data_IF_399883672934
#
_entry.id   IF_399883672934
#
_cell.length_a   1.000
_cell.length_b   1.000
_cell.length_c   1.000
_cell.angle_alpha   90.00
_cell.angle_beta   90.00
_cell.angle_gamma   90.00
#
_symmetry.space_group_name_H-M   'P 1'
#
loop_
_entity.id
_entity.type
_entity.pdbx_description
1 polymer ?
#
# COMPACT_ATOMS: atom_id res chain seq x y z
N UNK A 1 -46.32 -2.32 -34.75
CA UNK A 1 -46.21 -2.48 -33.44
C UNK A 1 -44.58 -3.46 -33.28
N UNK A 2 -44.57 -4.50 -33.82
CA UNK A 2 -43.26 -5.75 -33.90
C UNK A 2 -42.39 -5.08 -34.30
N UNK A 3 -42.30 -4.24 -34.92
CA UNK A 3 -40.58 -3.75 -35.32
C UNK A 3 -39.91 -2.48 -34.32
N UNK A 4 -41.15 -2.19 -33.53
CA UNK A 4 -40.62 -0.79 -32.75
C UNK A 4 -39.80 -1.62 -31.30
N UNK A 5 -40.86 -2.68 -30.70
CA UNK A 5 -40.23 -3.88 -29.70
C UNK A 5 -39.18 -4.09 -30.14
N UNK A 6 -38.72 -4.69 -30.92
CA UNK A 6 -37.86 -5.62 -31.38
C UNK A 6 -35.91 -4.41 -31.29
N UNK A 7 -36.29 -3.10 -31.41
CA UNK A 7 -35.55 -2.08 -31.25
C UNK A 7 -35.61 -1.75 -30.40
N UNK A 8 -36.57 -1.58 -29.67
CA UNK A 8 -36.25 -1.47 -28.03
C UNK A 8 -35.40 -2.39 -26.97
N UNK A 9 -35.45 -3.65 -27.29
CA UNK A 9 -35.18 -4.90 -27.14
C UNK A 9 -33.34 -4.91 -27.08
N UNK A 10 -33.17 -4.53 -28.53
CA UNK A 10 -31.86 -4.62 -28.84
C UNK A 10 -31.38 -3.34 -28.29
N UNK A 11 -31.81 -2.44 -27.86
CA UNK A 11 -31.09 -1.27 -27.44
C UNK A 11 -31.13 -1.00 -25.78
N UNK A 12 -32.03 -1.95 -25.65
CA UNK A 12 -31.57 -2.36 -24.23
C UNK A 12 -30.41 -3.14 -23.93
N UNK A 13 -30.86 -4.00 -24.84
CA UNK A 13 -29.33 -5.37 -24.79
C UNK A 13 -28.18 -4.70 -24.50
N UNK A 14 -27.83 -3.76 -25.59
CA UNK A 14 -26.72 -3.03 -25.43
C UNK A 14 -26.13 -2.44 -24.35
N UNK A 15 -27.27 -1.57 -23.81
CA UNK A 15 -27.39 -1.12 -22.68
C UNK A 15 -26.68 -1.38 -21.53
N UNK A 16 -27.27 -2.77 -21.36
CA UNK A 16 -27.01 -3.48 -20.33
C UNK A 16 -25.66 -4.04 -20.65
N UNK A 17 -25.26 -4.84 -21.97
CA UNK A 17 -24.14 -5.31 -22.25
C UNK A 17 -22.81 -4.40 -22.09
N UNK A 18 -23.13 -3.15 -22.44
CA UNK A 18 -22.13 -1.94 -22.30
C UNK A 18 -22.10 -1.37 -20.39
N UNK A 19 -22.51 -1.40 -19.77
CA UNK A 19 -23.09 -1.86 -18.55
C UNK A 19 -22.06 -2.58 -17.52
N UNK A 20 -22.44 -3.84 -18.09
CA UNK A 20 -21.46 -5.05 -17.43
C UNK A 20 -19.77 -4.78 -17.50
N UNK A 21 -19.78 -4.31 -18.98
CA UNK A 21 -18.40 -4.18 -19.76
C UNK A 21 -17.40 -3.29 -19.08
N UNK A 22 -18.37 -2.20 -18.95
CA UNK A 22 -17.46 -0.72 -18.19
C UNK A 22 -16.88 -1.48 -16.46
N UNK A 23 -18.02 -2.08 -15.59
CA UNK A 23 -17.83 -2.65 -14.44
C UNK A 23 -16.89 -3.62 -14.60
N UNK A 24 -17.01 -4.42 -15.05
CA UNK A 24 -15.98 -5.41 -15.26
C UNK A 24 -14.61 -4.39 -15.99
N UNK A 25 -14.25 -3.69 -16.82
CA UNK A 25 -13.24 -2.83 -16.75
C UNK A 25 -12.91 -2.31 -15.98
N UNK A 26 -13.51 -0.95 -15.04
CA UNK A 26 -13.15 -0.77 -13.64
C UNK A 26 -12.62 -1.87 -12.92
N UNK A 27 -12.99 -2.96 -12.43
CA UNK A 27 -12.85 -3.99 -11.55
C UNK A 27 -11.30 -4.38 -12.11
N UNK A 28 -11.00 -5.20 -13.39
CA UNK A 28 -9.70 -5.43 -13.54
C UNK A 28 -9.05 -3.84 -13.76
N UNK A 29 -8.99 -2.67 -13.87
CA UNK A 29 -8.03 -1.93 -14.07
C UNK A 29 -7.81 -1.42 -12.29
N UNK A 30 -8.39 -1.15 -11.64
CA UNK A 30 -8.51 -1.30 -10.00
C UNK A 30 -7.74 -2.27 -9.50
N UNK A 31 -7.68 -3.80 -9.76
CA UNK A 31 -6.37 -4.54 -9.52
C UNK A 31 -5.25 -4.64 -10.13
N UNK A 32 -5.01 -4.12 -11.66
CA UNK A 32 -3.64 -3.94 -11.80
C UNK A 32 -3.23 -2.26 -11.56
N UNK A 33 -4.03 -1.53 -11.10
CA UNK A 33 -3.54 -0.18 -10.12
C UNK A 33 -3.42 -0.65 -8.79
N UNK A 34 -3.56 -1.59 -8.04
CA UNK A 34 -3.29 -2.12 -6.60
C UNK A 34 -1.89 -3.19 -6.96
N UNK A 35 -1.58 -3.80 -7.67
CA UNK A 35 -0.40 -4.52 -8.21
C UNK A 35 0.29 -3.82 -8.43
N UNK A 36 0.38 -2.85 -8.98
CA UNK A 36 1.78 -1.59 -9.46
C UNK A 36 1.99 -1.14 -7.99
N UNK A 37 1.07 -0.55 -7.72
CA UNK A 37 1.05 0.30 -6.52
C UNK A 37 2.03 -0.90 -5.03
N UNK A 38 1.46 -1.94 -4.59
CA UNK A 38 2.06 -2.87 -3.98
C UNK A 38 3.48 -3.50 -4.93
N UNK A 39 3.77 -3.47 -5.73
CA UNK A 39 5.07 -3.60 -6.45
C UNK A 39 6.01 -2.36 -6.61
N UNK A 40 5.66 -1.14 -6.17
CA UNK A 40 6.60 -0.14 -5.81
C UNK A 40 6.64 -0.36 -4.25
N UNK A 41 5.44 -0.27 -3.59
CA UNK A 41 6.48 -0.55 -2.03
C UNK A 41 7.09 -2.05 -1.56
N UNK A 42 6.93 -2.77 -2.46
CA UNK A 42 8.01 -3.71 -1.96
C UNK A 42 9.30 -3.33 -2.40
N UNK A 43 9.32 -2.69 -3.51
CA UNK A 43 10.67 -1.77 -4.22
C UNK A 43 11.47 -1.34 -2.84
N UNK A 44 10.73 -0.36 -2.39
CA UNK A 44 10.99 0.74 -1.77
C UNK A 44 11.38 0.20 -0.42
N UNK A 45 10.66 -0.90 -0.08
CA UNK A 45 11.04 -1.70 1.33
C UNK A 45 12.56 -2.74 1.33
N UNK A 46 12.36 -3.39 0.01
CA UNK A 46 13.91 -3.74 -0.28
C UNK A 46 15.18 -2.80 -0.26
N UNK A 47 14.99 -1.59 -0.88
CA UNK A 47 15.99 -0.58 -1.34
C UNK A 47 16.13 -0.24 0.66
N UNK A 48 15.03 0.38 1.08
CA UNK A 48 15.52 0.72 3.10
C UNK A 48 16.62 -0.58 3.64
N UNK A 49 15.79 -1.74 3.05
CA UNK A 49 17.02 -2.58 3.69
C UNK A 49 18.35 -3.05 3.28
N UNK A 50 17.94 -2.81 1.96
CA UNK A 50 19.56 -3.01 1.40
C UNK A 50 20.39 -1.16 1.59
N UNK A 51 20.03 0.11 1.72
CA UNK A 51 20.67 0.79 1.95
C UNK A 51 21.08 0.98 3.31
N UNK A 52 20.39 0.28 4.84
CA UNK A 52 20.66 0.07 6.11
C UNK A 52 21.79 -1.08 5.57
N UNK A 53 21.82 -2.56 5.07
CA UNK A 53 22.88 -3.58 5.06
C UNK A 53 24.39 -3.00 4.65
N UNK A 54 24.07 -1.96 3.77
CA UNK A 54 25.30 -1.07 3.52
C UNK A 54 26.03 0.07 4.02
N UNK A 55 25.05 0.29 5.16
CA UNK A 55 25.62 2.08 5.51
C UNK A 55 25.93 1.26 6.85
N UNK A 56 27.62 1.26 7.01
CA UNK A 56 28.40 1.18 8.04
C UNK A 56 28.53 2.42 8.69
N UNK A 57 27.99 3.26 8.43
CA UNK A 57 28.09 4.66 9.07
C UNK A 57 26.47 5.41 9.70
N UNK A 58 26.80 5.96 10.18
CA UNK A 58 25.67 6.70 11.09
C UNK A 58 24.86 7.22 10.01
N UNK A 59 23.35 6.83 10.14
CA UNK A 59 22.55 7.29 8.89
C UNK A 59 21.95 8.90 9.23
N UNK A 60 22.15 10.05 8.58
CA UNK A 60 22.01 11.57 8.76
C UNK A 60 21.01 11.78 9.27
N UNK A 61 20.60 12.69 10.10
CA UNK A 61 18.89 13.62 10.62
C UNK A 61 17.88 13.41 9.83
N UNK A 62 18.78 14.18 8.22
CA UNK A 62 17.94 14.05 6.90
C UNK A 62 17.73 12.58 6.76
N UNK A 63 18.14 11.64 6.35
CA UNK A 63 17.64 10.63 5.85
C UNK A 63 17.09 9.41 6.94
N UNK A 64 17.25 9.64 7.98
CA UNK A 64 16.60 9.35 9.39
C UNK A 64 14.80 9.47 9.13
N UNK A 65 14.90 10.93 9.30
CA UNK A 65 13.36 11.72 8.88
C UNK A 65 12.77 10.79 7.85
N UNK A 66 13.52 10.96 6.72
CA UNK A 66 13.02 10.65 5.32
C UNK A 66 12.40 8.72 5.71
N UNK A 67 13.44 7.89 6.00
CA UNK A 67 13.14 6.42 6.70
C UNK A 67 11.85 6.29 6.87
N UNK A 68 11.76 7.27 7.85
CA UNK A 68 10.43 7.15 8.83
C UNK A 68 9.06 7.97 8.18
N UNK A 69 9.31 8.78 7.32
CA UNK A 69 8.22 9.17 6.13
C UNK A 69 7.87 8.19 5.53
N UNK A 70 9.05 6.96 5.02
CA UNK A 70 8.77 5.96 3.87
C UNK A 70 7.94 4.85 4.44
N UNK A 71 8.16 4.51 5.65
CA UNK A 71 7.65 3.75 6.53
C UNK A 71 6.45 3.64 6.88
N UNK A 72 5.96 5.10 7.56
CA UNK A 72 5.03 5.41 7.63
C UNK A 72 3.88 5.52 5.99
N UNK A 73 4.43 5.77 5.37
CA UNK A 73 3.74 5.62 3.95
C UNK A 73 3.16 4.56 3.72
N UNK A 74 3.95 3.28 4.03
CA UNK A 74 3.47 1.72 3.97
C UNK A 74 2.77 1.59 4.62
N UNK A 75 2.95 1.80 6.23
CA UNK A 75 2.16 1.26 7.23
C UNK A 75 0.47 2.22 6.66
N UNK A 76 0.73 3.29 6.17
CA UNK A 76 -0.99 4.04 5.83
C UNK A 76 -1.27 3.22 4.53
N UNK A 77 -0.70 3.05 3.67
CA UNK A 77 -1.13 2.05 2.56
C UNK A 77 -1.60 0.70 3.26
N UNK A 78 -1.04 0.19 4.03
CA UNK A 78 -1.32 -1.24 4.16
C UNK A 78 -2.84 -1.33 4.93
N UNK A 79 -3.01 -0.18 5.67
CA UNK A 79 -4.46 0.27 6.39
C UNK A 79 -5.64 0.53 5.62
N UNK A 80 -4.84 0.86 4.27
CA UNK A 80 -6.03 0.96 3.70
C UNK A 80 -7.17 -0.64 3.16
N UNK A 81 -8.68 -0.13 3.20
CA UNK A 81 -10.15 -1.65 3.23
C UNK A 81 -9.43 -2.61 1.90
N UNK A 82 -8.66 -1.95 1.06
CA UNK A 82 -8.60 -2.74 -0.21
C UNK A 82 -7.43 -4.16 0.35
N UNK A 83 -6.33 -3.22 0.89
CA UNK A 83 -5.30 -3.96 1.51
C UNK A 83 -5.76 -4.84 2.49
N UNK A 84 -6.16 -4.57 3.51
CA UNK A 84 -6.30 -5.00 4.84
C UNK A 84 -7.21 -6.26 5.02
N UNK A 85 -8.33 -6.39 4.24
CA UNK A 85 -9.16 -7.45 3.81
C UNK A 85 -8.50 -8.64 3.25
N UNK A 86 -6.96 -8.20 2.42
CA UNK A 86 -6.38 -9.23 1.93
C UNK A 86 -5.33 -9.53 2.41
N UNK A 87 -4.95 -8.89 3.51
CA UNK A 87 -3.53 -8.90 4.26
C UNK A 87 -3.60 -11.08 4.49
N UNK A 88 -4.88 -11.21 4.67
CA UNK A 88 -4.79 -13.69 5.29
C UNK A 88 -4.72 -13.76 3.85
N UNK A 89 -4.58 -13.38 2.90
CA UNK A 89 -5.14 -14.63 1.39
C UNK A 89 -4.19 -14.06 0.27
N UNK A 90 -3.44 -12.96 0.92
CA UNK A 90 -2.49 -12.76 -0.19
C UNK A 90 -1.21 -12.05 0.57
N UNK A 91 -0.33 -13.57 0.29
CA UNK A 91 0.86 -13.95 0.26
C UNK A 91 1.68 -12.42 0.18
N UNK A 92 1.78 -11.13 -1.17
CA UNK A 92 2.60 -10.68 -1.77
C UNK A 92 1.93 -9.16 -0.35
N UNK A 93 1.05 -8.89 0.00
CA UNK A 93 0.60 -8.17 0.92
C UNK A 93 1.07 -8.38 2.50
N UNK A 94 0.75 -10.16 2.68
CA UNK A 94 1.29 -10.36 4.05
C UNK A 94 2.73 -10.04 4.01
N UNK A 95 3.92 -10.53 3.26
CA UNK A 95 5.31 -10.55 3.03
C UNK A 95 5.66 -8.91 3.08
N UNK A 96 5.01 -7.98 2.51
CA UNK A 96 4.99 -6.28 2.46
C UNK A 96 5.03 -5.61 4.15
N UNK A 97 3.84 -6.21 4.93
CA UNK A 97 3.61 -6.13 6.05
C UNK A 97 4.66 -6.33 7.04
N UNK A 98 4.93 -8.05 7.02
CA UNK A 98 6.22 -8.34 7.79
C UNK A 98 7.01 -7.64 7.27
N UNK A 99 7.45 -7.16 6.32
CA UNK A 99 8.59 -6.63 6.22
C UNK A 99 8.86 -5.43 6.49
N UNK A 100 7.87 -4.20 6.68
CA UNK A 100 7.73 -3.09 7.17
C UNK A 100 7.82 -3.22 8.40
N UNK A 101 6.97 -4.20 9.39
CA UNK A 101 6.98 -4.38 10.94
C UNK A 101 8.89 -4.30 11.22
N UNK A 102 9.35 -5.25 10.79
CA UNK A 102 10.60 -5.69 10.47
C UNK A 102 12.04 -4.63 10.55
N UNK A 103 11.59 -3.75 9.36
CA UNK A 103 12.47 -2.37 9.58
C UNK A 103 11.45 -1.81 10.29
N UNK A 104 10.61 -1.48 10.80
CA UNK A 104 10.39 -0.11 11.98
C UNK A 104 10.77 -1.00 13.53
N UNK A 105 10.83 -1.96 13.69
CA UNK A 105 11.10 -2.78 15.06
C UNK A 105 12.77 -2.15 15.12
N UNK A 106 13.05 -2.87 14.03
CA UNK A 106 15.28 -2.68 13.92
C UNK A 106 15.32 -1.18 14.13
N UNK A 107 14.45 -0.52 13.47
CA UNK A 107 14.59 1.35 13.42
C UNK A 107 14.17 1.69 14.88
N UNK A 108 13.72 0.89 15.85
CA UNK A 108 12.75 1.45 17.42
C UNK A 108 14.23 1.25 18.06
N UNK A 109 14.88 0.05 18.02
CA UNK A 109 16.13 -0.40 18.45
C UNK A 109 17.17 0.19 18.45
N UNK A 110 17.66 0.64 17.17
CA UNK A 110 18.54 1.89 16.88
C UNK A 110 18.27 3.33 17.11
N UNK A 111 17.29 3.52 17.42
CA UNK A 111 17.00 4.89 17.92
C UNK A 111 16.78 4.59 19.57
N UNK A 112 17.12 5.01 20.64
CA UNK A 112 16.94 5.04 21.75
C UNK A 112 15.98 6.39 22.17
N UNK A 113 14.40 6.18 22.56
CA UNK A 113 14.02 7.26 23.50
C UNK A 113 14.64 8.20 24.12
N UNK A 114 14.59 9.48 23.74
CA UNK A 114 15.10 10.61 23.93
C UNK A 114 15.08 10.44 26.14
N UNK A 115 15.70 10.65 26.62
CA UNK A 115 16.28 10.74 27.87
C UNK A 115 14.94 11.66 28.30
N UNK A 116 13.97 10.87 28.98
CA UNK A 116 12.85 11.68 30.09
C UNK A 116 13.65 12.54 30.87
N UNK A 117 12.91 13.95 30.32
CA UNK A 117 13.38 15.70 30.78
C UNK A 117 12.97 15.11 32.40
N UNK A 118 14.15 14.73 33.10
CA UNK A 118 13.48 14.87 34.83
C UNK A 118 12.91 16.18 35.26
N UNK A 119 11.46 16.19 35.44
CA UNK A 119 10.65 17.20 36.15
C UNK A 119 11.56 17.67 37.26
N UNK A 120 12.55 18.63 36.81
CA UNK A 120 12.45 19.62 38.01
C UNK A 120 11.24 19.79 38.68
N UNK A 121 11.14 19.23 40.12
CA UNK A 121 10.17 19.68 40.78
C UNK A 121 11.10 20.89 41.88
N UNK A 122 10.48 21.88 41.94
CA UNK A 122 11.10 23.00 42.79
C UNK A 122 9.81 23.32 43.30
#
# INVERSE_FOLDING_TARGET
>A
MRKATRISLLTLAFLVAGALGFRAGIEVASRHALQNSLLEAAQDVWVLERMRSLSCQPVSAKDSEWMDLMIKAREDLLLQPAYRERIESDTMIRDLRDRTEKVRRERNVATPPPPEAKSVSH
#
